data_IF_848904216346
#
_entry.id   IF_848904216346
#
_cell.length_a   1.000
_cell.length_b   1.000
_cell.length_c   1.000
_cell.angle_alpha   90.00
_cell.angle_beta   90.00
_cell.angle_gamma   90.00
#
_symmetry.space_group_name_H-M   'P 1'
#
loop_
_entity.id
_entity.type
_entity.pdbx_description
1 polymer ?
#
# COMPACT_ATOMS: atom_id res chain seq x y z
N UNK A 1 11.14 -3.53 -28.85
CA UNK A 1 10.17 -3.70 -28.60
C UNK A 1 9.30 -4.52 -27.79
N UNK A 2 9.60 -5.56 -28.45
CA UNK A 2 8.98 -6.79 -27.90
C UNK A 2 9.04 -7.32 -26.19
N UNK A 3 10.18 -6.64 -25.85
CA UNK A 3 10.73 -7.22 -24.37
C UNK A 3 9.76 -6.39 -23.66
N UNK A 4 9.65 -4.66 -24.10
CA UNK A 4 8.54 -3.89 -22.93
C UNK A 4 7.33 -4.53 -23.36
N UNK A 5 7.11 -4.71 -24.27
CA UNK A 5 5.72 -5.21 -24.68
C UNK A 5 5.24 -6.54 -23.28
N UNK A 6 6.27 -7.80 -23.34
CA UNK A 6 6.26 -8.25 -22.97
C UNK A 6 6.24 -8.22 -20.86
N UNK A 7 7.30 -6.86 -21.01
CA UNK A 7 7.09 -6.35 -19.23
C UNK A 7 5.70 -5.51 -19.30
N UNK A 8 5.24 -5.04 -20.16
CA UNK A 8 3.87 -4.33 -18.87
C UNK A 8 2.74 -5.95 -19.59
N UNK A 9 3.05 -6.60 -20.53
CA UNK A 9 1.79 -7.80 -20.35
C UNK A 9 1.32 -8.55 -19.08
N UNK A 10 3.33 -9.08 -18.94
CA UNK A 10 3.45 -9.56 -17.18
C UNK A 10 2.81 -8.71 -16.16
N UNK A 11 3.56 -7.50 -16.03
CA UNK A 11 3.11 -7.09 -15.21
C UNK A 11 1.25 -6.17 -14.99
N UNK A 12 0.87 -5.67 -16.78
CA UNK A 12 -0.57 -5.90 -15.95
C UNK A 12 -1.20 -7.28 -15.82
N UNK A 13 -0.87 -8.76 -15.98
CA UNK A 13 -1.73 -9.62 -15.53
C UNK A 13 -1.60 -9.89 -13.88
N UNK A 14 -0.17 -8.99 -13.40
CA UNK A 14 0.12 -9.12 -12.03
C UNK A 14 -0.95 -8.27 -11.54
N UNK A 15 -0.89 -6.84 -12.06
CA UNK A 15 -2.29 -5.99 -11.39
C UNK A 15 -3.40 -6.55 -11.34
N UNK A 16 -3.83 -7.17 -12.56
CA UNK A 16 -5.11 -7.96 -12.66
C UNK A 16 -5.60 -9.17 -11.64
N UNK A 17 -4.37 -9.75 -11.11
CA UNK A 17 -4.54 -11.01 -10.22
C UNK A 17 -4.54 -10.79 -8.67
N UNK A 18 -3.60 -9.56 -8.51
CA UNK A 18 -3.37 -9.00 -7.11
C UNK A 18 -4.90 -8.33 -6.66
N UNK A 19 -5.60 -8.71 -5.87
CA UNK A 19 -6.56 -8.55 -4.84
C UNK A 19 -5.48 -8.90 -3.19
N UNK A 20 -5.58 -7.55 -2.67
CA UNK A 20 -5.80 -7.42 -1.43
C UNK A 20 -4.41 -6.66 -0.63
N UNK A 21 -3.30 -5.97 -1.66
CA UNK A 21 -2.44 -4.99 -0.92
C UNK A 21 -1.28 -5.91 -0.90
N UNK A 22 -0.11 -4.90 -0.53
CA UNK A 22 1.37 -5.38 -1.03
C UNK A 22 2.13 -6.71 -0.58
N UNK A 23 1.54 -7.20 0.69
CA UNK A 23 1.60 -8.08 1.24
C UNK A 23 1.23 -9.44 0.28
N UNK A 24 -0.02 -9.73 -0.30
CA UNK A 24 -0.61 -10.22 -0.88
C UNK A 24 -0.03 -10.62 -2.32
N UNK A 25 0.68 -9.89 -3.27
CA UNK A 25 1.61 -9.67 -4.23
C UNK A 25 3.02 -10.48 -4.33
N UNK A 26 3.16 -10.68 -2.98
CA UNK A 26 4.78 -11.36 -3.27
C UNK A 26 4.81 -12.52 -3.94
N UNK A 27 3.47 -13.66 -3.67
CA UNK A 27 3.75 -14.84 -4.35
C UNK A 27 3.28 -14.74 -5.46
N UNK A 28 2.79 -13.76 -6.06
CA UNK A 28 2.05 -13.66 -7.75
C UNK A 28 3.80 -12.99 -8.26
N UNK A 29 4.27 -12.38 -7.42
CA UNK A 29 5.82 -11.63 -8.30
C UNK A 29 6.19 -12.68 -8.39
N UNK A 30 6.82 -13.68 -7.53
CA UNK A 30 7.80 -14.57 -7.06
C UNK A 30 7.18 -15.84 -8.37
N UNK A 31 6.11 -15.75 -8.93
CA UNK A 31 5.81 -16.87 -9.60
C UNK A 31 6.03 -16.44 -11.37
N UNK A 32 5.48 -15.23 -11.01
CA UNK A 32 5.89 -14.68 -12.77
C UNK A 32 7.00 -14.24 -12.89
N UNK A 33 7.98 -13.60 -11.57
CA UNK A 33 9.40 -12.57 -12.32
C UNK A 33 10.27 -13.76 -12.14
N UNK A 34 10.05 -14.62 -11.15
CA UNK A 34 11.56 -15.32 -10.63
C UNK A 34 10.80 -17.28 -11.70
N UNK A 35 9.82 -17.10 -11.22
CA UNK A 35 9.72 -18.92 -11.56
C UNK A 35 9.54 -18.78 -13.22
N UNK A 36 8.67 -17.94 -13.33
CA UNK A 36 8.66 -17.90 -14.97
C UNK A 36 9.22 -17.18 -16.27
N UNK A 37 9.68 -16.14 -15.58
CA UNK A 37 10.46 -15.02 -16.76
C UNK A 37 12.00 -15.10 -16.51
N UNK A 38 12.09 -15.51 -15.17
CA UNK A 38 13.31 -15.33 -15.04
C UNK A 38 14.50 -14.17 -14.80
N UNK A 39 13.64 -12.92 -14.38
CA UNK A 39 13.74 -11.57 -14.45
C UNK A 39 14.67 -11.19 -13.36
N UNK A 40 14.06 -11.98 -12.13
CA UNK A 40 15.12 -11.67 -10.89
C UNK A 40 15.26 -12.86 -10.42
N UNK A 41 16.17 -13.13 -8.99
CA UNK A 41 16.37 -14.06 -8.24
C UNK A 41 15.76 -13.78 -6.83
N UNK A 42 15.29 -14.85 -6.10
CA UNK A 42 14.24 -14.50 -5.32
C UNK A 42 14.70 -13.84 -4.23
N UNK A 43 15.57 -13.86 -4.02
CA UNK A 43 16.47 -13.04 -2.67
C UNK A 43 16.57 -10.99 -3.47
N UNK A 44 16.75 -11.24 -4.76
CA UNK A 44 16.51 -9.71 -5.36
C UNK A 44 14.93 -8.96 -5.29
N UNK A 45 14.10 -10.05 -5.58
CA UNK A 45 12.77 -9.84 -5.41
C UNK A 45 12.76 -9.39 -3.83
N UNK A 46 12.78 -9.95 -3.36
CA UNK A 46 12.67 -9.70 -1.40
C UNK A 46 13.56 -8.22 -1.26
N UNK A 47 14.66 -7.91 -1.76
CA UNK A 47 15.01 -6.81 -1.57
C UNK A 47 14.56 -5.76 -1.90
N UNK A 48 14.07 -5.89 -3.52
CA UNK A 48 13.23 -4.91 -4.17
C UNK A 48 11.92 -4.65 -3.34
N UNK A 49 11.26 -5.59 -2.55
CA UNK A 49 9.97 -5.69 -2.36
C UNK A 49 10.31 -4.71 -1.01
N UNK A 50 11.45 -4.87 0.20
CA UNK A 50 11.81 -4.36 0.84
C UNK A 50 11.95 -3.18 1.20
N UNK A 51 12.80 -2.75 0.04
CA UNK A 51 13.29 -1.16 -0.46
C UNK A 51 11.82 -0.58 -0.86
N UNK A 52 10.77 -1.40 -1.70
CA UNK A 52 9.78 -0.97 -2.20
C UNK A 52 8.59 -0.52 -0.95
N UNK A 53 8.57 -1.21 0.21
CA UNK A 53 7.95 -0.63 2.02
C UNK A 53 8.55 0.60 2.46
N UNK A 54 10.13 0.76 2.37
CA UNK A 54 10.46 2.09 2.66
C UNK A 54 10.56 3.38 1.64
N UNK A 55 9.64 3.16 0.67
CA UNK A 55 9.57 3.90 -0.51
C UNK A 55 8.37 4.71 -0.09
N UNK A 56 7.72 5.85 -0.96
CA UNK A 56 6.66 6.47 -1.11
C UNK A 56 5.55 5.30 -1.74
N UNK A 57 4.61 5.45 -1.44
CA UNK A 57 3.92 4.59 -2.48
C UNK A 57 3.07 3.46 -2.60
N UNK A 58 3.15 2.61 -3.82
CA UNK A 58 2.23 1.18 -3.13
C UNK A 58 3.40 0.28 -3.67
N UNK A 59 4.05 -0.60 -2.49
CA UNK A 59 4.53 -1.45 -2.53
C UNK A 59 4.82 -2.47 -4.29
N UNK A 60 3.42 -2.56 -4.67
CA UNK A 60 3.59 -3.11 -5.71
C UNK A 60 3.97 -2.66 -7.18
N UNK A 61 3.94 -1.74 -7.37
CA UNK A 61 4.62 -0.53 -8.31
C UNK A 61 5.77 0.05 -7.99
N UNK A 62 6.49 -0.15 -6.94
CA UNK A 62 7.65 0.13 -6.53
C UNK A 62 8.59 -0.60 -6.58
N UNK A 63 8.02 -2.15 -6.65
CA UNK A 63 8.76 -3.50 -6.80
C UNK A 63 8.60 -3.76 -8.19
N UNK A 64 7.77 -3.30 -9.42
CA UNK A 64 7.55 -3.80 -10.52
C UNK A 64 8.43 -2.57 -11.02
N UNK A 65 8.73 -1.39 -10.70
CA UNK A 65 9.60 -0.22 -11.27
C UNK A 65 11.04 -0.48 -11.45
N UNK A 66 11.44 -1.30 -9.66
CA UNK A 66 13.22 -1.72 -9.79
C UNK A 66 13.18 -2.79 -10.50
N UNK A 67 12.39 -4.13 -10.49
CA UNK A 67 12.25 -5.09 -12.05
C UNK A 67 12.35 -4.67 -13.18
N UNK A 68 11.48 -3.65 -13.84
CA UNK A 68 11.43 -3.40 -15.02
C UNK A 68 12.82 -2.52 -15.70
N UNK A 69 13.33 -1.76 -14.07
CA UNK A 69 14.74 -0.84 -14.30
C UNK A 69 15.82 -1.65 -14.72
N UNK A 70 15.85 -2.69 -13.62
CA UNK A 70 17.01 -3.68 -13.52
C UNK A 70 17.39 -4.42 -15.41
N UNK A 71 15.95 -4.72 -15.90
CA UNK A 71 15.89 -5.51 -17.21
C UNK A 71 15.98 -4.55 -18.12
N UNK A 72 15.29 -3.28 -18.15
CA UNK A 72 15.82 -2.11 -19.66
C UNK A 72 15.93 -0.91 -19.05
N UNK A 73 16.38 -0.52 -17.89
CA UNK A 73 16.68 0.81 -17.55
C UNK A 73 15.59 1.37 -17.29
N UNK A 74 15.66 2.50 -17.37
CA UNK A 74 14.09 3.86 -17.03
C UNK A 74 13.30 3.39 -18.34
N UNK A 75 13.06 2.62 -18.97
CA UNK A 75 12.36 2.72 -20.07
C UNK A 75 11.35 1.36 -19.35
N UNK A 76 12.30 0.50 -19.13
CA UNK A 76 11.79 -0.90 -18.40
C UNK A 76 10.58 -0.53 -17.00
N UNK A 77 11.31 0.43 -16.04
CA UNK A 77 11.01 0.69 -15.27
C UNK A 77 9.12 1.26 -15.28
N UNK A 78 9.41 2.36 -16.49
CA UNK A 78 7.84 3.12 -16.97
C UNK A 78 6.98 2.04 -17.53
N UNK A 79 7.18 1.51 -18.22
CA UNK A 79 6.78 0.15 -18.50
C UNK A 79 6.04 -0.80 -17.84
N UNK A 80 6.92 -1.17 -16.92
CA UNK A 80 6.17 -2.29 -16.15
C UNK A 80 5.36 -1.67 -15.17
N UNK A 81 5.67 -0.25 -14.22
CA UNK A 81 5.04 0.47 -13.62
C UNK A 81 3.55 0.85 -14.27
N UNK A 82 3.50 1.04 -15.82
CA UNK A 82 2.29 1.28 -16.85
C UNK A 82 1.45 0.03 -16.04
N UNK A 83 2.24 -1.16 -16.86
CA UNK A 83 1.42 -2.62 -16.68
C UNK A 83 0.50 -2.61 -15.43
N UNK A 84 1.49 -1.94 -14.52
CA UNK A 84 0.36 -3.14 -13.28
C UNK A 84 -0.52 -1.83 -12.67
N UNK A 85 -0.41 -0.58 -13.25
CA UNK A 85 -1.54 0.49 -12.84
C UNK A 85 -3.09 0.47 -13.73
N UNK A 86 -2.36 0.09 -15.39
CA UNK A 86 -3.16 0.01 -16.74
C UNK A 86 -4.60 -0.90 -16.24
N UNK A 87 -4.55 -1.86 -15.89
CA UNK A 87 -5.83 -2.70 -15.56
C UNK A 87 -6.44 -2.08 -14.42
N UNK A 88 -6.35 -2.07 -13.51
CA UNK A 88 -7.08 -1.04 -12.55
C UNK A 88 -7.67 0.56 -12.78
N UNK A 89 -6.95 1.13 -13.51
CA UNK A 89 -7.32 2.39 -14.50
C UNK A 89 -8.55 1.74 -15.73
N UNK A 90 -8.56 0.91 -16.39
CA UNK A 90 -9.32 0.33 -16.95
C UNK A 90 -10.83 0.06 -16.62
N UNK A 91 -10.48 -0.83 -15.17
CA UNK A 91 -11.75 -1.52 -14.33
C UNK A 91 -12.53 0.29 -13.84
N UNK A 92 -11.88 0.75 -13.23
CA UNK A 92 -12.47 2.00 -12.40
C UNK A 92 -12.71 2.80 -13.17
N UNK A 93 -12.36 3.15 -14.73
CA UNK A 93 -12.78 4.05 -15.71
C UNK A 93 -14.62 3.21 -16.16
N UNK A 94 -14.35 1.80 -16.25
CA UNK A 94 -15.67 1.49 -16.50
C UNK A 94 -16.86 1.22 -15.59
N UNK A 95 -16.05 0.88 -14.55
CA UNK A 95 -16.74 1.04 -12.91
C UNK A 95 -17.70 2.46 -12.86
N UNK A 96 -16.89 3.53 -13.25
CA UNK A 96 -16.88 5.15 -12.81
C UNK A 96 -18.45 5.50 -14.56
N UNK A 97 -18.28 4.91 -15.59
CA UNK A 97 -19.06 5.34 -16.03
C UNK A 97 -20.47 4.15 -16.06
N UNK A 98 -21.01 3.11 -15.55
CA UNK A 98 -21.61 2.70 -14.94
C UNK A 98 -22.39 3.20 -13.90
N UNK A 99 -21.48 3.11 -13.01
CA UNK A 99 -22.17 4.07 -12.04
C UNK A 99 -22.70 5.29 -12.36
N UNK A 100 -22.38 6.13 -13.00
CA UNK A 100 -22.92 7.74 -13.39
C UNK A 100 -24.33 7.12 -14.46
N UNK A 101 -24.23 6.28 -15.06
CA UNK A 101 -25.71 5.82 -15.79
C UNK A 101 -26.58 4.72 -14.67
N UNK A 102 -26.38 4.27 -13.79
CA UNK A 102 -27.33 3.55 -13.27
C UNK A 102 -27.51 3.63 -11.71
N UNK A 103 -26.82 5.12 -11.21
CA UNK A 103 -26.53 5.55 -9.62
C UNK A 103 -28.11 5.80 -9.17
N UNK A 104 -29.03 5.91 -10.07
CA UNK A 104 -30.30 6.45 -9.65
C UNK A 104 -30.92 4.90 -9.70
N UNK A 105 -30.80 3.60 -9.72
CA UNK A 105 -31.43 2.27 -9.73
C UNK A 105 -31.31 1.89 -7.73
N UNK A 106 -32.17 1.46 -7.23
CA UNK A 106 -32.43 1.41 -6.04
C UNK A 106 -31.91 -0.03 -6.15
N UNK A 107 -31.61 -0.87 -7.37
CA UNK A 107 -30.63 -2.44 -6.67
C UNK A 107 -28.87 -1.53 -6.16
N UNK A 108 -28.47 -0.74 -7.42
CA UNK A 108 -26.97 -0.18 -7.08
C UNK A 108 -26.97 0.68 -6.17
N UNK A 109 -27.78 1.45 -5.39
CA UNK A 109 -27.79 2.32 -4.31
C UNK A 109 -27.76 0.74 -3.03
N UNK A 110 -28.26 -0.14 -2.91
CA UNK A 110 -28.32 -0.99 -2.39
C UNK A 110 -26.72 -1.97 -2.10
N UNK A 111 -26.23 -2.33 -3.21
CA UNK A 111 -25.58 -2.75 -3.20
C UNK A 111 -23.90 -1.67 -2.96
N UNK A 112 -23.95 -0.42 -3.05
CA UNK A 112 -23.24 0.49 -2.52
C UNK A 112 -23.30 0.21 -1.16
N UNK A 113 -24.57 0.69 -0.76
CA UNK A 113 -24.73 0.63 0.95
C UNK A 113 -23.92 -0.41 1.78
N UNK A 114 -23.95 -1.62 0.74
CA UNK A 114 -23.62 -3.26 1.32
C UNK A 114 -21.66 -3.33 1.26
N UNK A 115 -21.24 -2.59 0.17
CA UNK A 115 -20.17 -2.24 0.47
C UNK A 115 -19.15 -1.03 0.82
N UNK A 116 -19.50 0.19 1.25
CA UNK A 116 -19.25 0.65 2.31
C UNK A 116 -19.40 0.10 3.94
N UNK A 117 -20.39 -0.67 4.19
CA UNK A 117 -20.53 -1.19 5.33
C UNK A 117 -19.23 -2.17 5.13
N UNK A 118 -19.20 -3.15 4.35
CA UNK A 118 -17.61 -3.55 4.79
C UNK A 118 -16.51 -3.11 4.38
N UNK A 119 -16.43 -1.79 3.63
CA UNK A 119 -15.59 -1.29 3.55
C UNK A 119 -14.94 -0.38 5.20
N UNK A 120 -15.97 0.05 5.55
CA UNK A 120 -15.98 0.51 7.49
C UNK A 120 -15.92 -0.85 8.23
N UNK A 121 -15.87 -2.15 8.19
CA UNK A 121 -15.70 -2.98 8.85
C UNK A 121 -14.15 -2.98 8.85
N UNK A 122 -13.72 -3.41 7.36
CA UNK A 122 -12.02 -3.43 7.13
C UNK A 122 -11.42 -2.73 7.19
N UNK A 123 -11.59 -1.32 7.44
CA UNK A 123 -10.95 -0.08 8.34
C UNK A 123 -11.00 -0.07 9.45
N UNK A 124 -11.84 -0.64 10.01
CA UNK A 124 -11.79 -1.23 11.55
C UNK A 124 -11.34 -1.75 12.02
N UNK A 125 -10.95 -2.97 11.36
CA UNK A 125 -9.98 -4.03 11.58
C UNK A 125 -8.47 -3.83 11.33
N UNK A 126 -8.44 -2.65 10.40
CA UNK A 126 -6.88 -2.36 10.17
C UNK A 126 -6.52 -1.72 10.94
N UNK A 127 -7.29 -0.72 11.55
CA UNK A 127 -7.06 -0.07 13.14
C UNK A 127 -6.90 -0.26 14.18
N UNK A 128 -8.00 -1.24 14.67
CA UNK A 128 -7.80 -2.43 15.70
C UNK A 128 -6.62 -3.31 15.77
N UNK A 129 -5.87 -3.85 14.62
CA UNK A 129 -4.75 -3.88 14.33
C UNK A 129 -3.41 -3.63 14.67
N UNK A 130 -3.92 -2.31 14.20
CA UNK A 130 -2.43 -1.18 14.08
C UNK A 130 -2.26 -0.88 15.44
N UNK A 131 -3.30 -0.19 16.24
CA UNK A 131 -3.51 -0.40 18.01
C UNK A 131 -3.24 -1.49 18.48
N UNK A 132 -3.27 -2.59 18.51
CA UNK A 132 -2.69 -4.01 19.71
C UNK A 132 -1.26 -3.87 19.16
N UNK A 133 -0.79 -3.58 17.57
CA UNK A 133 0.56 -3.83 17.68
C UNK A 133 1.76 -2.52 17.96
N UNK A 134 0.88 -1.23 17.99
CA UNK A 134 1.80 0.16 18.13
C UNK A 134 1.57 0.51 19.51
N UNK A 135 0.37 0.31 20.19
CA UNK A 135 0.07 0.55 21.68
C UNK A 135 0.47 -0.55 22.63
N UNK A 136 1.35 -0.71 22.92
CA UNK A 136 2.19 -1.47 23.77
C UNK A 136 1.89 -1.55 25.20
N UNK A 137 2.46 0.18 25.53
CA UNK A 137 2.61 0.59 27.23
C UNK A 137 1.73 1.62 27.46
N UNK A 138 1.12 2.13 28.62
CA UNK A 138 0.17 3.01 29.34
C UNK A 138 0.77 4.29 28.15
N UNK A 139 1.83 4.78 28.56
CA UNK A 139 2.48 6.13 27.73
C UNK A 139 2.11 6.10 26.71
N UNK A 140 2.54 5.20 25.58
CA UNK A 140 2.16 4.70 23.67
C UNK A 140 0.49 5.03 23.98
N UNK A 141 -0.39 4.45 24.97
CA UNK A 141 -1.42 4.74 24.82
C UNK A 141 -1.80 6.71 24.84
N UNK A 142 -1.66 6.90 25.96
CA UNK A 142 -1.50 8.34 26.14
C UNK A 142 -1.13 9.52 24.92
N UNK A 143 0.11 9.24 24.45
CA UNK A 143 0.81 9.52 22.94
C UNK A 143 -0.54 9.33 21.96
N UNK A 144 -0.91 8.21 21.73
CA UNK A 144 -2.04 8.06 20.97
C UNK A 144 -3.11 8.72 20.73
N UNK A 145 -3.82 8.82 22.52
CA UNK A 145 -4.85 9.73 22.68
C UNK A 145 -4.60 11.16 22.33
N UNK A 146 -3.66 11.83 22.90
CA UNK A 146 -3.61 13.42 22.29
C UNK A 146 -3.30 13.34 20.93
N UNK A 147 -2.95 12.51 20.33
CA UNK A 147 -2.58 12.63 18.86
C UNK A 147 -3.67 12.75 17.98
N UNK A 148 -4.28 11.71 18.67
CA UNK A 148 -5.81 11.26 17.67
C UNK A 148 -7.11 12.60 18.29
N UNK A 149 -6.69 12.83 19.16
CA UNK A 149 -7.54 14.33 19.76
C UNK A 149 -7.12 15.69 18.91
N UNK A 150 -5.90 15.76 19.27
CA UNK A 150 -5.48 16.79 18.53
C UNK A 150 -5.44 17.13 16.85
N UNK A 151 -5.27 16.16 16.16
CA UNK A 151 -5.57 15.68 14.85
C UNK A 151 -7.21 16.17 14.27
N UNK A 152 -8.34 15.98 15.16
CA UNK A 152 -10.10 15.97 15.41
C UNK A 152 -10.11 17.07 15.72
N UNK A 153 -9.84 17.99 16.27
CA UNK A 153 -9.68 19.19 16.65
C UNK A 153 -9.28 20.83 16.21
N UNK A 154 -7.44 20.50 15.79
CA UNK A 154 -6.96 21.05 14.95
C UNK A 154 -6.67 20.52 13.79
N UNK A 155 -7.16 21.59 12.62
CA UNK A 155 -7.04 21.17 11.55
C UNK A 155 -5.71 21.55 10.76
N UNK A 156 -4.70 20.46 11.28
CA UNK A 156 -3.12 20.64 11.09
C UNK A 156 -2.69 19.73 10.70
N UNK A 157 -1.76 19.56 9.42
CA UNK A 157 -1.06 18.61 8.85
C UNK A 157 -0.56 17.41 9.33
N UNK A 158 -1.25 16.28 9.45
CA UNK A 158 -1.29 14.87 9.89
C UNK A 158 0.32 14.42 10.52
N UNK A 159 0.66 15.14 8.92
CA UNK A 159 2.68 15.32 9.34
C UNK A 159 3.19 15.88 10.86
N UNK A 160 2.91 16.79 10.83
CA UNK A 160 3.41 17.22 12.13
C UNK A 160 2.89 16.87 13.81
N UNK A 161 2.03 16.04 13.39
CA UNK A 161 1.82 15.40 14.41
C UNK A 161 2.78 13.70 14.58
N UNK A 162 3.34 13.29 13.12
CA UNK A 162 3.91 12.22 13.34
C UNK A 162 5.20 12.33 13.43
N UNK A 163 5.83 13.72 13.21
CA UNK A 163 7.16 14.26 13.70
C UNK A 163 6.85 14.53 15.24
N UNK A 164 5.98 15.26 15.46
CA UNK A 164 5.95 15.26 16.74
C UNK A 164 5.84 14.31 18.11
N UNK A 165 5.04 13.21 18.06
CA UNK A 165 4.90 11.89 18.48
C UNK A 165 6.40 10.94 18.63
N UNK A 166 6.66 10.93 17.32
CA UNK A 166 8.13 10.38 17.09
C UNK A 166 9.25 10.94 17.65
N UNK A 167 9.38 12.21 18.19
CA UNK A 167 10.43 13.14 18.72
C UNK A 167 9.99 12.75 20.55
N UNK A 168 8.37 12.78 20.90
CA UNK A 168 8.05 12.77 21.92
C UNK A 168 8.47 10.72 22.66
N UNK A 169 8.37 10.25 21.56
CA UNK A 169 8.30 8.93 22.18
C UNK A 169 10.26 8.60 21.95
N UNK A 170 10.74 9.01 20.89
CA UNK A 170 12.82 8.84 21.71
C UNK A 170 12.84 9.74 22.87
N UNK A 171 12.49 10.77 23.21
CA UNK A 171 12.37 11.14 24.62
C UNK A 171 12.13 10.68 25.84
N UNK A 172 11.09 10.14 25.82
CA UNK A 172 10.34 9.29 27.15
C UNK A 172 11.44 8.02 27.00
N UNK A 173 11.95 7.25 25.82
CA UNK A 173 12.34 6.11 25.67
C UNK A 173 13.65 6.69 26.13
N UNK A 174 14.82 7.27 25.77
CA UNK A 174 16.03 8.13 26.38
C UNK A 174 16.01 8.11 28.04
N UNK A 175 14.87 8.89 28.62
CA UNK A 175 14.63 9.13 29.76
C UNK A 175 14.63 7.91 30.50
N UNK A 176 14.08 6.98 30.22
CA UNK A 176 14.10 5.52 30.54
C UNK A 176 15.31 4.43 30.94
N UNK A 177 15.95 4.72 29.64
CA UNK A 177 17.35 4.26 29.74
C UNK A 177 18.62 4.79 30.62
N UNK A 178 18.04 6.45 30.98
CA UNK A 178 18.88 7.20 31.69
C UNK A 178 18.32 6.55 33.51
N UNK A 179 17.58 5.97 33.39
CA UNK A 179 16.55 5.85 35.09
C UNK A 179 16.83 4.24 35.45
N UNK A 180 17.25 3.38 34.68
CA UNK A 180 17.70 2.57 34.72
C UNK A 180 18.90 1.35 34.81
N UNK A 181 20.42 3.13 34.98
CA UNK A 181 21.51 2.81 34.97
C UNK A 181 21.73 3.35 36.36
#
# INVERSE_FOLDING_TARGET
MKELLELFLTFAKIGVMTFGGGMAMLPILEREVVQNKHWATEEELVDYFAIGQCTPGIIAVNTATFVGQKRKGAMGGITATLGVIFPSLVIITILAGLITNFAHLAWVQNAFAGIQVCVCVLILNAVLKLLKKSVVDKRTAVIFVIVLLGNMLLSVSPVWFVLLSAMSGIVLKNLEGRAAK
#
